data_IF_325350743010
#
_entry.id   IF_325350743010
#
_cell.length_a   1.000
_cell.length_b   1.000
_cell.length_c   1.000
_cell.angle_alpha   90.00
_cell.angle_beta   90.00
_cell.angle_gamma   90.00
#
_symmetry.space_group_name_H-M   'P 1'
#
loop_
_entity.id
_entity.type
_entity.pdbx_description
1 polymer ?
#
# COMPACT_ATOMS: atom_id res chain seq x y z
N UNK A 1 7.54 11.54 -25.02
CA UNK A 1 6.29 11.55 -25.79
C UNK A 1 5.25 10.89 -26.35
N UNK A 2 5.36 9.86 -25.12
CA UNK A 2 3.89 8.66 -25.29
C UNK A 2 2.67 9.80 -25.88
N UNK A 3 2.88 9.07 -26.98
CA UNK A 3 1.09 9.75 -27.69
C UNK A 3 0.11 9.46 -27.50
N UNK A 4 -0.44 9.97 -26.71
CA UNK A 4 -1.83 9.18 -26.22
C UNK A 4 -2.78 8.91 -27.25
N UNK A 5 -3.60 7.95 -26.98
CA UNK A 5 -5.06 7.68 -27.89
C UNK A 5 -5.93 8.74 -27.83
N UNK A 6 -6.79 9.30 -28.48
CA UNK A 6 -7.98 9.59 -27.89
C UNK A 6 -9.03 9.07 -27.02
N UNK A 7 -8.70 7.63 -26.52
CA UNK A 7 -9.55 7.38 -25.78
C UNK A 7 -8.67 7.50 -24.31
N UNK A 8 -7.47 7.60 -24.47
CA UNK A 8 -6.69 8.53 -23.48
C UNK A 8 -6.50 9.44 -22.95
N UNK A 9 -6.62 10.45 -24.06
CA UNK A 9 -7.38 11.80 -23.83
C UNK A 9 -8.47 12.11 -23.14
N UNK A 10 -9.42 11.13 -23.89
CA UNK A 10 -10.74 11.63 -23.01
C UNK A 10 -11.39 10.89 -21.51
N UNK A 11 -10.36 9.34 -21.35
CA UNK A 11 -10.46 9.09 -20.03
C UNK A 11 -9.83 10.09 -18.70
N UNK A 12 -8.62 10.28 -19.40
CA UNK A 12 -7.57 10.87 -18.36
C UNK A 12 -7.27 12.77 -18.56
N UNK A 13 -9.09 12.86 -19.20
CA UNK A 13 -8.77 14.38 -19.67
C UNK A 13 -8.85 15.49 -18.40
N UNK A 14 -9.40 15.18 -17.36
CA UNK A 14 -9.46 15.30 -15.83
C UNK A 14 -8.29 15.75 -15.08
N UNK A 15 -7.39 14.98 -15.22
CA UNK A 15 -6.07 14.72 -14.61
C UNK A 15 -4.94 15.86 -15.92
N UNK A 16 -4.97 15.73 -16.92
CA UNK A 16 -4.25 17.19 -18.14
C UNK A 16 -4.54 18.22 -17.93
N UNK A 17 -5.73 18.91 -17.80
CA UNK A 17 -6.14 19.76 -17.17
C UNK A 17 -5.69 20.90 -15.69
N UNK A 18 -5.13 19.61 -15.10
CA UNK A 18 -4.62 20.05 -13.73
C UNK A 18 -3.08 21.04 -14.41
N UNK A 19 -2.67 21.50 -13.65
CA UNK A 19 -0.89 22.06 -13.90
C UNK A 19 0.09 21.63 -12.84
N UNK A 20 -0.60 21.28 -11.98
CA UNK A 20 0.67 20.16 -11.69
C UNK A 20 0.46 18.60 -12.48
N UNK A 21 -0.08 18.61 -12.80
CA UNK A 21 -0.28 16.64 -13.53
C UNK A 21 0.18 17.43 -14.86
N UNK A 22 -0.39 17.67 -15.81
CA UNK A 22 -0.50 18.09 -17.44
C UNK A 22 -0.50 17.00 -18.21
N UNK A 23 -0.30 16.94 -19.38
CA UNK A 23 0.03 15.75 -19.62
C UNK A 23 1.27 15.20 -19.78
N UNK A 24 2.42 15.38 -19.45
CA UNK A 24 3.68 15.18 -19.20
C UNK A 24 3.48 14.15 -17.79
N UNK A 25 3.03 14.29 -16.49
CA UNK A 25 2.65 14.20 -15.46
C UNK A 25 1.49 12.51 -15.67
N UNK A 26 0.44 12.76 -16.74
CA UNK A 26 -0.23 11.74 -17.25
C UNK A 26 0.69 10.83 -17.68
N UNK A 27 1.54 11.31 -18.46
CA UNK A 27 2.28 10.12 -19.04
C UNK A 27 3.57 9.59 -18.18
N UNK A 28 4.28 10.14 -17.08
CA UNK A 28 4.52 9.47 -16.11
C UNK A 28 3.35 8.82 -15.23
N UNK A 29 2.58 8.99 -14.99
CA UNK A 29 1.40 7.55 -14.39
C UNK A 29 1.87 6.61 -15.31
N UNK A 30 1.54 6.58 -16.44
CA UNK A 30 1.16 5.39 -17.49
C UNK A 30 2.89 4.68 -17.64
N UNK A 31 3.74 5.21 -17.51
CA UNK A 31 5.17 4.88 -17.60
C UNK A 31 5.14 3.83 -15.88
N UNK A 32 4.78 4.42 -15.55
CA UNK A 32 4.89 4.12 -13.92
C UNK A 32 4.96 2.53 -13.54
N UNK A 33 5.24 2.40 -12.22
CA UNK A 33 5.42 0.75 -11.98
C UNK A 33 4.63 1.01 -10.03
N UNK A 34 3.88 0.28 -9.74
CA UNK A 34 3.59 0.60 -8.16
C UNK A 34 3.39 -1.10 -7.99
N UNK A 35 3.83 -1.58 -6.67
CA UNK A 35 3.70 -2.61 -5.95
C UNK A 35 2.45 -2.26 -4.93
N UNK A 36 1.35 -3.09 -5.06
CA UNK A 36 0.50 -3.14 -3.79
C UNK A 36 0.75 -4.52 -2.94
N UNK A 37 0.94 -4.36 -1.84
CA UNK A 37 1.54 -5.89 -1.25
C UNK A 37 -0.02 -5.77 -0.04
N UNK A 38 -1.04 -7.26 -0.54
CA UNK A 38 -2.21 -6.65 0.30
C UNK A 38 -3.50 -6.34 -0.67
N UNK A 39 -4.18 -7.48 -0.91
CA UNK A 39 -5.36 -7.55 -1.79
C UNK A 39 -6.62 -7.21 -0.86
N UNK A 40 -6.76 -6.74 0.35
CA UNK A 40 -7.59 -6.94 1.38
C UNK A 40 -8.31 -5.43 0.98
N UNK A 41 -8.61 -4.92 2.51
CA UNK A 41 -9.58 -3.60 2.47
C UNK A 41 -9.27 -2.60 1.92
N UNK A 42 -7.64 -2.57 2.22
CA UNK A 42 -6.58 -1.09 2.14
C UNK A 42 -6.52 -0.99 0.54
N UNK A 43 -5.95 -2.53 0.35
CA UNK A 43 -5.59 -2.65 -1.05
C UNK A 43 -7.02 -2.47 -2.39
N UNK A 44 -8.03 -2.95 -1.76
CA UNK A 44 -9.17 -2.80 -2.83
C UNK A 44 -9.24 -1.03 -3.26
N UNK A 45 -9.74 -0.22 -2.38
CA UNK A 45 -9.71 1.24 -2.70
C UNK A 45 -8.58 1.57 -3.44
N UNK A 46 -7.40 1.56 -2.86
CA UNK A 46 -6.13 1.78 -3.18
C UNK A 46 -5.83 1.73 -5.02
N UNK A 47 -5.69 0.45 -5.41
CA UNK A 47 -5.61 -0.14 -6.25
C UNK A 47 -6.65 0.00 -7.39
N UNK A 48 -7.98 0.19 -6.91
CA UNK A 48 -9.10 0.82 -7.66
C UNK A 48 -8.89 2.13 -8.11
N UNK A 49 -8.68 3.39 -7.45
CA UNK A 49 -8.04 4.62 -7.89
C UNK A 49 -6.71 4.55 -8.49
N UNK A 50 -5.65 3.63 -8.24
CA UNK A 50 -4.48 3.55 -9.15
C UNK A 50 -4.61 3.31 -10.48
N UNK A 51 -5.41 2.23 -10.58
CA UNK A 51 -5.94 1.68 -11.64
C UNK A 51 -6.61 2.90 -12.68
N UNK A 52 -7.61 3.30 -11.83
CA UNK A 52 -8.64 4.58 -12.70
C UNK A 52 -7.80 5.88 -12.83
N UNK A 53 -6.25 6.09 -12.21
CA UNK A 53 -5.60 6.94 -12.63
C UNK A 53 -4.27 6.69 -13.78
N UNK A 54 -4.17 5.56 -14.39
CA UNK A 54 -3.63 5.03 -15.66
C UNK A 54 -2.25 5.03 -14.75
N UNK A 55 -2.26 4.21 -14.01
CA UNK A 55 -0.62 3.66 -13.48
C UNK A 55 0.00 2.57 -14.47
N UNK A 56 1.06 3.10 -15.27
CA UNK A 56 1.01 2.06 -16.23
C UNK A 56 1.20 0.31 -15.76
N UNK A 57 1.99 -0.12 -14.48
CA UNK A 57 2.23 -1.23 -14.14
C UNK A 57 1.57 -1.69 -13.06
N UNK A 58 0.67 -2.16 -12.06
CA UNK A 58 0.41 -2.48 -10.93
C UNK A 58 0.61 -3.85 -10.61
N UNK A 59 1.44 -4.25 -9.83
CA UNK A 59 1.98 -5.63 -9.37
C UNK A 59 0.86 -5.41 -7.89
N UNK A 60 0.54 -6.95 -7.96
CA UNK A 60 -0.88 -6.96 -6.46
C UNK A 60 -0.23 -7.93 -6.41
N UNK A 61 0.45 -8.64 -5.24
CA UNK A 61 0.71 -9.68 -3.88
C UNK A 61 -0.23 -9.43 -3.27
N UNK A 62 -0.89 -11.55 -3.01
CA UNK A 62 -1.02 -11.44 -2.06
C UNK A 62 -1.53 -13.37 -2.48
N UNK A 63 -1.59 -14.00 -1.31
CA UNK A 63 -2.01 -14.76 -0.96
C UNK A 63 -3.07 -15.97 -0.67
N UNK A 64 -3.88 -15.21 -0.15
CA UNK A 64 -5.47 -15.48 0.11
C UNK A 64 -6.12 -15.84 -1.09
N UNK A 65 -7.27 -16.30 -1.39
CA UNK A 65 -8.52 -16.20 -1.38
C UNK A 65 -9.49 -15.31 -0.98
N UNK A 66 -10.55 -14.90 -1.14
CA UNK A 66 -11.49 -13.94 -0.98
C UNK A 66 -12.71 -15.08 -0.55
N UNK A 67 -12.76 -14.79 0.56
CA UNK A 67 -14.01 -15.02 1.81
C UNK A 67 -14.86 -14.09 1.61
N UNK A 68 -16.02 -14.71 2.33
CA UNK A 68 -17.41 -14.18 2.17
C UNK A 68 -17.54 -13.22 3.32
N UNK A 69 -17.20 -13.11 4.37
CA UNK A 69 -16.69 -12.12 5.63
C UNK A 69 -15.81 -11.13 4.91
N UNK A 70 -15.16 -11.17 4.03
CA UNK A 70 -14.29 -10.15 3.42
C UNK A 70 -15.14 -8.69 2.55
N UNK A 71 -15.94 -9.68 1.83
CA UNK A 71 -17.20 -8.33 0.91
C UNK A 71 -17.69 -7.54 1.57
N UNK A 72 -17.57 -7.40 3.09
CA UNK A 72 -18.03 -6.15 3.80
C UNK A 72 -17.14 -4.73 3.57
N UNK A 73 -15.82 -5.16 2.95
CA UNK A 73 -14.66 -4.29 3.10
C UNK A 73 -13.70 -4.05 1.56
N UNK A 74 -13.74 -5.03 1.25
CA UNK A 74 -13.04 -5.79 -0.02
C UNK A 74 -13.79 -5.38 -1.30
N UNK A 75 -13.96 -3.90 -1.80
CA UNK A 75 -15.18 -3.59 -2.76
C UNK A 75 -14.77 -3.83 -4.33
N UNK A 76 -13.84 -4.71 -4.54
CA UNK A 76 -13.32 -5.07 -5.64
C UNK A 76 -13.50 -6.60 -5.78
N UNK A 77 -13.62 -7.07 -4.71
CA UNK A 77 -14.33 -8.88 -4.59
C UNK A 77 -15.99 -8.80 -4.91
N UNK A 78 -16.47 -9.41 -5.71
CA UNK A 78 -17.60 -9.88 -5.49
C UNK A 78 -18.28 -11.19 -5.20
N UNK A 79 -19.12 -11.34 -4.55
CA UNK A 79 -19.95 -13.13 -4.20
C UNK A 79 -19.85 -14.07 -5.36
N UNK A 80 -19.55 -13.43 -6.61
CA UNK A 80 -19.06 -14.75 -7.56
C UNK A 80 -17.52 -14.86 -7.61
N UNK A 81 -16.69 -13.87 -6.61
CA UNK A 81 -15.35 -14.55 -6.21
C UNK A 81 -14.95 -14.90 -5.22
N UNK A 82 -15.82 -15.65 -4.30
CA UNK A 82 -15.63 -16.30 -2.99
C UNK A 82 -15.01 -17.71 -3.58
N UNK A 83 -13.62 -17.92 -2.88
CA UNK A 83 -13.28 -18.89 -3.20
C UNK A 83 -11.35 -19.04 -4.45
N UNK A 84 -11.88 -17.62 -5.12
CA UNK A 84 -10.88 -17.23 -6.03
C UNK A 84 -9.83 -16.53 -5.41
N UNK A 85 -8.97 -16.77 -5.74
CA UNK A 85 -7.57 -15.66 -5.36
C UNK A 85 -8.02 -14.27 -5.25
N UNK A 86 -7.79 -13.11 -4.52
CA UNK A 86 -8.20 -12.18 -4.01
C UNK A 86 -7.11 -11.13 -5.56
N UNK A 87 -5.79 -12.01 -5.63
CA UNK A 87 -5.15 -11.12 -6.74
C UNK A 87 -5.92 -11.11 -8.32
N UNK A 88 -6.64 -12.58 -8.50
CA UNK A 88 -7.29 -12.94 -9.66
C UNK A 88 -8.69 -12.00 -9.89
N UNK A 89 -9.31 -11.47 -8.52
CA UNK A 89 -10.54 -10.79 -8.84
C UNK A 89 -10.25 -9.52 -9.05
N UNK A 90 -9.02 -8.68 -8.07
CA UNK A 90 -8.60 -7.85 -8.08
C UNK A 90 -8.05 -7.21 -9.28
N UNK A 91 -7.57 -7.92 -10.31
CA UNK A 91 -7.10 -7.98 -11.60
C UNK A 91 -8.28 -7.76 -12.42
N UNK A 92 -9.48 -8.42 -12.90
CA UNK A 92 -10.59 -8.37 -13.49
C UNK A 92 -11.25 -6.90 -13.24
N UNK A 93 -11.70 -6.71 -11.49
CA UNK A 93 -11.87 -5.44 -10.88
C UNK A 93 -11.01 -4.35 -12.28
N UNK A 94 -9.90 -3.93 -12.16
CA UNK A 94 -9.06 -2.84 -12.66
C UNK A 94 -9.50 -3.08 -14.30
N UNK A 95 -9.46 -4.04 -15.01
CA UNK A 95 -8.93 -4.39 -15.89
C UNK A 95 -10.64 -3.90 -16.79
N UNK A 96 -11.75 -4.24 -15.58
CA UNK A 96 -13.03 -3.72 -16.10
C UNK A 96 -13.06 -2.28 -16.16
N UNK A 97 -12.17 -1.77 -15.20
CA UNK A 97 -12.02 0.19 -15.51
C UNK A 97 -11.19 0.64 -16.09
N UNK A 98 -10.23 -0.04 -16.52
CA UNK A 98 -9.42 0.36 -18.04
C UNK A 98 -8.55 -0.27 -18.36
N UNK A 99 -8.32 -0.59 -19.58
CA UNK A 99 -7.14 -1.14 -20.19
C UNK A 99 -6.30 -0.96 -20.60
N UNK A 100 -6.01 0.37 -20.17
CA UNK A 100 -4.59 1.18 -20.06
C UNK A 100 -3.52 0.36 -19.11
N UNK A 101 -3.84 -0.29 -18.00
CA UNK A 101 -3.02 -0.50 -16.89
C UNK A 101 -2.97 -1.94 -16.99
N UNK A 102 -1.18 -2.39 -17.20
CA UNK A 102 -0.77 -4.07 -16.94
C UNK A 102 -0.87 -4.28 -15.65
N UNK A 103 -1.72 -5.36 -15.14
CA UNK A 103 -2.02 -5.57 -14.03
C UNK A 103 -0.82 -6.87 -13.83
N UNK A 104 0.25 -7.59 -12.86
CA UNK A 104 0.85 -8.38 -12.64
C UNK A 104 0.25 -9.26 -11.17
N UNK A 105 -0.05 -10.38 -11.04
CA UNK A 105 -0.56 -10.78 -9.65
C UNK A 105 0.10 -12.30 -9.25
N UNK A 106 0.67 -11.98 -7.95
CA UNK A 106 1.87 -12.78 -7.00
C UNK A 106 1.26 -13.29 -5.97
N UNK A 107 0.64 -14.40 -6.28
CA UNK A 107 -0.25 -15.85 -5.54
C UNK A 107 0.73 -16.32 -4.40
N UNK A 108 1.99 -15.63 -4.21
CA UNK A 108 3.08 -16.09 -2.99
C UNK A 108 2.97 -15.38 -1.64
N UNK A 109 3.29 -15.88 -0.55
CA UNK A 109 3.46 -15.58 0.93
C UNK A 109 4.03 -14.45 0.27
N UNK A 110 4.51 -13.17 1.01
CA UNK A 110 5.87 -12.18 0.74
C UNK A 110 6.81 -12.96 2.02
N UNK A 111 7.80 -12.92 1.58
CA UNK A 111 9.06 -13.46 2.59
C UNK A 111 10.69 -12.78 2.20
N UNK A 112 11.02 -13.00 3.01
CA UNK A 112 12.79 -12.37 2.87
C UNK A 112 13.06 -12.65 1.39
N UNK A 113 12.64 -14.16 1.37
CA UNK A 113 13.31 -15.18 0.14
C UNK A 113 13.13 -14.22 -1.40
N UNK A 114 11.68 -13.95 -1.26
CA UNK A 114 11.28 -13.21 -2.58
C UNK A 114 11.31 -11.72 -2.45
N UNK A 115 11.08 -11.16 -1.03
CA UNK A 115 10.93 -9.21 -1.68
C UNK A 115 11.59 -8.55 -2.03
N UNK A 116 12.92 -9.08 -2.42
CA UNK A 116 13.83 -8.19 -2.89
C UNK A 116 14.03 -8.45 -4.68
N UNK A 117 13.91 -9.78 -4.83
CA UNK A 117 13.13 -9.72 -6.51
C UNK A 117 11.28 -9.26 -6.77
N UNK A 118 11.00 -9.31 -5.88
CA UNK A 118 9.02 -8.42 -6.11
C UNK A 118 9.37 -7.28 -6.11
N UNK A 119 10.15 -6.74 -5.85
CA UNK A 119 10.28 -4.97 -4.99
C UNK A 119 11.21 -4.41 -6.44
N UNK A 120 12.03 -4.88 -6.67
CA UNK A 120 13.11 -4.55 -7.91
C UNK A 120 12.97 -3.25 -8.84
N UNK A 121 11.56 -3.92 -9.37
CA UNK A 121 11.24 -3.36 -10.97
C UNK A 121 9.94 -2.55 -10.55
N UNK A 122 9.75 -2.20 -9.54
CA UNK A 122 8.88 -0.94 -9.09
C UNK A 122 9.50 0.45 -8.48
N UNK A 123 8.36 1.28 -9.01
CA UNK A 123 9.29 2.60 -8.40
C UNK A 123 8.40 3.30 -6.91
N UNK A 124 7.09 2.79 -6.75
CA UNK A 124 6.52 2.37 -5.37
C UNK A 124 5.77 1.05 -4.71
N UNK A 125 6.64 0.97 -3.51
CA UNK A 125 5.70 0.27 -2.57
C UNK A 125 4.79 0.70 -2.26
N UNK A 126 3.61 -0.04 -2.12
CA UNK A 126 2.26 0.52 -1.39
C UNK A 126 2.14 -0.83 -0.17
N UNK A 127 2.27 -0.83 1.25
CA UNK A 127 1.50 -1.72 2.20
C UNK A 127 0.41 -1.57 2.62
N UNK A 128 -0.36 -2.41 2.31
CA UNK A 128 -1.92 -2.74 2.71
C UNK A 128 -2.11 -4.00 3.49
N UNK A 129 -1.00 -4.66 4.66
CA UNK A 129 -1.25 -5.86 4.99
C UNK A 129 -2.35 -5.48 5.96
N UNK A 130 -2.31 -6.04 6.87
CA UNK A 130 -3.23 -6.54 8.21
C UNK A 130 -2.16 -7.05 9.10
N UNK A 131 -0.86 -7.62 8.80
CA UNK A 131 -0.20 -8.29 10.23
C UNK A 131 0.99 -7.40 10.13
N UNK A 132 1.49 -7.89 11.42
CA UNK A 132 3.23 -6.59 12.26
C UNK A 132 4.23 -7.45 10.95
N UNK A 133 4.41 -9.01 10.92
CA UNK A 133 5.95 -9.44 10.33
C UNK A 133 5.77 -8.61 9.04
N UNK A 134 4.72 -8.87 7.98
CA UNK A 134 4.77 -8.58 6.86
C UNK A 134 5.41 -7.20 6.95
N UNK A 135 4.65 -6.03 7.65
CA UNK A 135 5.00 -4.85 7.65
C UNK A 135 6.37 -4.33 7.73
N UNK A 136 6.88 -5.02 8.70
CA UNK A 136 8.75 -4.96 9.26
C UNK A 136 9.09 -5.54 7.99
N UNK A 137 9.41 -6.40 7.33
CA UNK A 137 9.28 -7.20 6.38
C UNK A 137 10.13 -6.02 4.91
N UNK A 138 8.89 -5.67 4.88
CA UNK A 138 8.30 -4.52 3.55
C UNK A 138 9.43 -3.58 3.64
N UNK A 139 9.14 -2.99 5.27
CA UNK A 139 9.90 -1.85 5.56
C UNK A 139 11.51 -1.59 5.31
N UNK A 140 11.60 -2.94 5.98
CA UNK A 140 13.10 -3.12 5.69
C UNK A 140 14.15 -3.75 4.12
N UNK A 141 13.01 -4.14 3.69
CA UNK A 141 13.22 -4.48 2.56
C UNK A 141 13.15 -3.14 1.38
N UNK A 142 12.30 -1.90 1.83
CA UNK A 142 12.22 -1.08 0.81
C UNK A 142 13.05 0.17 1.44
N UNK A 143 13.64 -0.22 2.79
CA UNK A 143 14.84 0.62 2.97
C UNK A 143 16.07 0.53 2.21
N UNK A 144 16.71 -1.23 2.83
CA UNK A 144 17.62 -1.52 1.96
C UNK A 144 17.88 -1.40 0.43
N UNK A 145 16.46 -1.52 -0.13
CA UNK A 145 16.82 -1.21 -1.82
C UNK A 145 16.13 0.11 -2.53
N UNK A 146 16.31 0.54 -1.32
CA UNK A 146 16.12 2.40 -1.67
C UNK A 146 14.38 3.00 -2.35
N UNK A 147 13.41 1.68 -1.94
CA UNK A 147 12.00 2.19 -2.41
C UNK A 147 11.44 2.95 -1.90
N UNK A 148 10.72 4.11 -1.89
CA UNK A 148 9.78 4.25 -1.69
C UNK A 148 8.67 3.42 -1.36
N UNK A 149 7.87 3.92 0.20
CA UNK A 149 7.13 2.86 0.85
C UNK A 149 5.62 3.68 1.07
N UNK A 150 4.78 3.60 1.04
CA UNK A 150 3.13 4.25 1.39
C UNK A 150 2.60 3.22 2.33
N UNK A 151 2.77 3.53 3.52
CA UNK A 151 2.13 2.51 4.55
C UNK A 151 0.51 3.30 5.08
N UNK A 152 -0.13 2.31 5.19
CA UNK A 152 -1.64 2.58 6.09
C UNK A 152 -2.16 1.32 6.96
N UNK A 153 -2.74 1.47 7.92
CA UNK A 153 -2.97 0.69 8.72
C UNK A 153 -4.40 1.01 9.48
N UNK A 154 -4.98 -0.10 9.64
CA UNK A 154 -6.52 -0.11 10.19
C UNK A 154 -6.49 -0.51 11.49
N UNK A 155 -7.73 -0.12 12.79
CA UNK A 155 -8.06 -0.64 13.87
C UNK A 155 -9.29 -0.22 14.37
N UNK A 156 -9.98 -1.31 14.09
CA UNK A 156 -11.78 -0.60 14.83
C UNK A 156 -12.15 0.41 13.97
N UNK A 157 -11.94 1.42 14.40
CA UNK A 157 -12.31 3.02 14.10
C UNK A 157 -10.96 3.82 13.64
N UNK A 158 -10.06 3.49 13.96
CA UNK A 158 -8.78 3.96 14.14
C UNK A 158 -8.39 3.95 12.64
N UNK A 159 -8.18 5.08 12.24
CA UNK A 159 -6.78 4.74 10.48
C UNK A 159 -5.76 5.07 10.35
N UNK A 160 -4.63 5.13 10.54
CA UNK A 160 -3.50 5.75 9.56
C UNK A 160 -2.68 5.88 8.62
N UNK A 161 -1.79 6.34 8.47
CA UNK A 161 -1.40 6.80 6.97
C UNK A 161 0.15 7.46 7.04
N UNK A 162 1.20 7.07 6.20
CA UNK A 162 2.21 7.46 6.24
C UNK A 162 2.96 7.30 5.00
N UNK A 163 4.09 7.80 4.80
CA UNK A 163 5.56 7.95 3.72
C UNK A 163 6.29 7.64 4.13
N UNK A 164 6.97 6.20 3.94
CA UNK A 164 8.67 6.50 4.14
C UNK A 164 9.44 6.69 2.54
N UNK A 165 10.01 7.98 2.76
CA UNK A 165 11.39 7.69 1.85
C UNK A 165 13.02 7.04 2.51
N UNK A 166 13.00 6.30 1.82
CA UNK A 166 14.60 6.23 2.21
C UNK A 166 15.67 7.21 2.30
N UNK A 167 16.67 7.04 3.11
CA UNK A 167 17.56 8.40 3.27
C UNK A 167 16.73 9.61 3.01
N UNK A 168 15.62 9.70 3.17
CA UNK A 168 14.88 11.44 3.37
C UNK A 168 13.88 11.17 4.43
N UNK A 169 14.24 10.45 5.50
CA UNK A 169 13.06 10.70 6.74
C UNK A 169 13.10 9.42 7.90
N UNK A 170 12.21 9.43 8.75
CA UNK A 170 12.21 8.02 9.41
C UNK A 170 11.48 6.90 8.70
N UNK A 171 12.06 5.68 8.94
CA UNK A 171 11.36 4.21 8.84
C UNK A 171 10.19 3.59 9.62
N UNK A 172 9.45 3.10 9.22
CA UNK A 172 8.48 2.16 10.06
C UNK A 172 9.52 1.68 11.72
N UNK A 173 10.21 1.42 11.28
CA UNK A 173 11.26 1.70 12.78
C UNK A 173 11.27 2.46 13.72
N UNK A 174 11.37 3.67 12.92
CA UNK A 174 11.73 5.02 13.80
C UNK A 174 9.59 5.24 14.46
N UNK A 175 8.95 4.54 14.10
CA UNK A 175 7.79 4.50 14.56
C UNK A 175 7.05 3.50 15.67
N UNK A 176 7.55 2.47 15.12
CA UNK A 176 7.15 1.11 16.29
C UNK A 176 9.00 0.53 16.10
N UNK A 177 9.60 0.60 17.12
CA UNK A 177 10.91 -0.38 17.28
C UNK A 177 11.32 -1.22 17.03
N UNK A 178 10.19 -2.25 17.49
CA UNK A 178 10.31 -3.86 17.82
C UNK A 178 8.89 -4.59 17.69
N UNK A 179 8.57 -5.51 16.59
CA UNK A 179 7.29 -5.48 16.46
C UNK A 179 6.51 -6.35 18.12
N UNK A 180 5.33 -5.94 18.24
CA UNK A 180 4.62 -7.04 18.84
C UNK A 180 5.31 -7.66 19.86
N UNK A 181 4.76 -8.77 20.58
CA UNK A 181 4.78 -9.65 21.06
C UNK A 181 3.92 -10.48 20.79
N UNK A 182 3.75 -12.11 19.80
CA UNK A 182 2.61 -12.62 19.11
C UNK A 182 1.89 -12.66 20.51
N UNK A 183 0.60 -13.05 19.52
CA UNK A 183 -0.38 -12.83 20.87
C UNK A 183 -1.62 -11.55 21.15
N UNK A 184 -0.15 -10.25 21.31
CA UNK A 184 -0.60 -9.36 21.68
C UNK A 184 -1.43 -8.64 21.49
N UNK A 185 -1.66 -7.93 20.08
CA UNK A 185 -2.48 -7.64 19.85
C UNK A 185 -3.42 -8.29 18.29
N UNK A 186 -4.63 -8.03 18.50
CA UNK A 186 -5.71 -8.92 17.71
C UNK A 186 -5.62 -8.71 16.13
N UNK A 187 -6.01 -8.87 14.90
CA UNK A 187 -5.95 -8.92 13.79
C UNK A 187 -7.25 -8.32 13.66
N UNK A 188 -7.16 -7.16 12.23
CA UNK A 188 -8.64 -7.07 11.91
C UNK A 188 -9.69 -8.17 12.23
N UNK A 189 -9.43 -9.09 11.71
CA UNK A 189 -11.03 -10.08 11.71
C UNK A 189 -10.95 -10.25 13.02
N UNK A 190 -10.28 -10.30 14.67
CA UNK A 190 -10.32 -10.08 15.61
C UNK A 190 -10.96 -9.61 16.55
N UNK A 191 -10.48 -8.04 15.97
CA UNK A 191 -10.78 -6.92 16.31
C UNK A 191 -12.04 -6.48 15.94
N UNK A 192 -12.38 -6.54 15.10
CA UNK A 192 -13.34 -5.87 14.00
C UNK A 192 -13.35 -4.79 13.54
N UNK A 193 -13.38 -4.44 12.31
CA UNK A 193 -13.43 -2.72 11.82
C UNK A 193 -14.52 -2.65 10.86
N UNK A 194 -14.85 -1.38 10.96
CA UNK A 194 -15.67 -0.56 10.29
C UNK A 194 -15.48 -0.67 9.21
N UNK A 195 -16.33 -1.50 7.70
CA UNK A 195 -15.92 -1.60 6.30
C UNK A 195 -15.58 -0.47 5.69
N UNK A 196 -15.71 0.96 6.12
CA UNK A 196 -15.61 2.03 5.08
C UNK A 196 -14.16 2.99 5.11
N UNK A 197 -13.82 2.30 6.92
CA UNK A 197 -12.52 2.97 7.33
C UNK A 197 -11.38 2.51 6.19
N UNK A 198 -10.68 1.18 5.83
CA UNK A 198 -9.99 1.01 4.71
C UNK A 198 -9.99 1.27 3.51
N UNK A 199 -11.22 1.78 2.77
CA UNK A 199 -11.81 3.24 1.27
C UNK A 199 -10.84 4.43 1.67
N UNK A 200 -11.43 5.20 3.01
CA UNK A 200 -10.54 6.40 3.40
C UNK A 200 -8.70 6.31 3.22
N UNK A 201 -8.47 5.05 4.22
CA UNK A 201 -7.07 5.01 4.29
C UNK A 201 -6.42 4.95 2.38
N UNK A 202 -6.87 3.94 2.11
CA UNK A 202 -6.15 3.28 0.89
C UNK A 202 -6.39 4.22 -0.17
N UNK A 203 -7.84 5.19 -0.22
CA UNK A 203 -7.42 6.44 -1.12
C UNK A 203 -6.71 7.19 -0.98
N UNK A 204 -6.31 7.97 0.34
CA UNK A 204 -4.78 8.28 0.92
C UNK A 204 -3.85 7.38 0.40
N UNK A 205 -3.46 6.43 0.60
CA UNK A 205 -2.23 5.86 0.22
C UNK A 205 -2.34 6.00 -1.57
N UNK A 206 -3.40 5.94 -2.16
CA UNK A 206 -3.12 6.02 -3.62
C UNK A 206 -2.91 7.61 -3.77
N UNK A 207 -3.31 8.51 -3.90
CA UNK A 207 -3.18 9.53 -3.54
C UNK A 207 -1.16 9.69 -3.50
N UNK A 208 -0.89 9.40 -1.90
CA UNK A 208 0.36 9.37 -2.18
C UNK A 208 0.97 8.82 -2.81
N UNK A 209 0.93 7.98 -3.60
CA UNK A 209 1.42 7.07 -4.59
C UNK A 209 1.65 8.00 -5.80
N UNK A 210 0.65 8.91 -6.26
CA UNK A 210 0.54 9.40 -7.36
C UNK A 210 1.34 10.89 -6.86
N UNK A 211 1.30 11.28 -6.01
CA UNK A 211 2.44 12.15 -5.48
C UNK A 211 3.86 12.37 -5.54
N UNK A 212 4.34 10.78 -5.08
CA UNK A 212 5.62 10.45 -5.59
C UNK A 212 5.99 10.21 -6.75
N UNK A 213 5.35 10.05 -7.94
CA UNK A 213 5.63 9.18 -8.76
C UNK A 213 5.58 10.81 -9.96
N UNK A 214 4.37 11.43 -9.86
CA UNK A 214 4.85 13.04 -10.44
C UNK A 214 5.58 13.96 -9.94
N UNK A 215 6.36 13.91 -8.49
CA UNK A 215 6.77 14.22 -7.96
C UNK A 215 6.43 15.79 -7.32
N UNK A 216 5.07 15.97 -7.12
CA UNK A 216 4.34 16.66 -6.53
C UNK A 216 3.66 17.09 -5.30
N UNK A 217 3.13 18.13 -4.46
CA UNK A 217 3.07 18.26 -3.10
C UNK A 217 3.66 18.23 -2.37
N UNK A 218 3.01 18.24 -1.01
CA UNK A 218 3.98 17.42 -0.10
C UNK A 218 3.63 15.92 0.43
N UNK A 219 4.51 15.08 0.63
CA UNK A 219 3.90 14.09 0.62
C UNK A 219 3.91 13.67 2.32
N UNK A 220 3.51 12.46 2.91
CA UNK A 220 3.23 12.42 4.63
C UNK A 220 4.95 11.86 4.72
N UNK A 221 5.83 11.97 4.16
CA UNK A 221 7.09 11.75 4.67
C UNK A 221 7.63 12.35 5.98
N UNK A 222 7.70 11.80 7.05
CA UNK A 222 8.09 12.93 8.38
C UNK A 222 6.27 13.13 8.87
N UNK A 223 5.20 12.40 8.88
CA UNK A 223 4.25 12.87 9.07
C UNK A 223 3.33 11.90 9.42
N UNK A 224 2.69 11.63 10.19
CA UNK A 224 1.73 10.35 10.62
C UNK A 224 0.45 11.46 10.56
N UNK A 225 -0.01 10.52 9.70
CA UNK A 225 -1.70 11.15 9.79
C UNK A 225 -2.54 9.95 10.32
N UNK A 226 -3.62 10.21 11.22
CA UNK A 226 -4.24 9.54 12.08
C UNK A 226 -5.66 9.79 11.86
N UNK A 227 -6.63 9.30 11.39
CA UNK A 227 -8.16 9.45 11.41
C UNK A 227 -9.08 8.71 12.34
N UNK A 228 -9.82 9.50 12.82
CA UNK A 228 -10.85 9.06 13.38
C UNK A 228 -11.77 8.98 12.92
N UNK A 229 -12.73 7.93 12.90
CA UNK A 229 -13.95 7.76 11.86
C UNK A 229 -15.41 8.05 12.79
N UNK A 230 -15.49 7.92 14.08
CA UNK A 230 -16.42 8.08 14.97
C UNK A 230 -16.21 9.74 14.84
N UNK A 231 -15.49 10.48 15.44
CA UNK A 231 -15.43 12.07 15.05
C UNK A 231 -15.40 12.78 14.04
N UNK A 232 -14.77 11.91 13.32
CA UNK A 232 -14.69 11.85 11.49
C UNK A 232 -13.62 13.43 11.83
N UNK A 233 -12.65 13.21 12.64
CA UNK A 233 -11.09 13.65 12.92
C UNK A 233 -9.49 13.18 12.12
N UNK A 234 -9.24 14.50 11.55
CA UNK A 234 -7.72 14.54 10.81
C UNK A 234 -6.81 14.65 11.85
N UNK A 235 -5.77 14.07 12.92
CA UNK A 235 -4.89 14.59 13.13
C UNK A 235 -3.43 14.62 12.62
N UNK A 236 -2.77 15.51 12.34
CA UNK A 236 -1.24 15.17 11.80
C UNK A 236 -0.11 15.36 12.91
N UNK A 237 0.70 14.30 12.98
CA UNK A 237 1.73 14.14 14.22
C UNK A 237 2.95 14.14 13.49
N UNK A 238 4.19 14.51 13.80
CA UNK A 238 5.83 15.01 12.97
C UNK A 238 6.24 13.75 13.34
N UNK A 239 6.35 12.75 12.52
CA UNK A 239 7.72 12.01 12.43
C UNK A 239 8.77 12.16 12.19
N UNK A 240 10.21 11.68 13.40
CA UNK A 240 10.98 11.89 13.42
C UNK A 240 11.94 10.90 13.34
N UNK A 241 13.22 11.19 12.63
CA UNK A 241 13.96 9.62 12.27
C UNK A 241 14.69 9.78 13.87
N UNK A 242 14.72 8.84 14.08
CA UNK A 242 15.44 8.24 15.08
C UNK A 242 16.82 7.61 14.96
N UNK A 243 17.79 8.46 15.85
CA UNK A 243 19.22 8.59 15.64
C UNK A 243 19.63 7.01 15.87
N UNK A 244 18.65 6.80 16.93
CA UNK A 244 19.05 5.53 17.88
C UNK A 244 17.95 3.99 17.25
N UNK A 245 17.58 4.39 16.05
CA UNK A 245 16.38 3.55 14.78
C UNK A 245 17.78 1.97 14.63
N UNK A 246 17.18 0.88 15.21
CA UNK A 246 17.98 -0.21 14.80
C UNK A 246 18.15 -0.23 13.26
N UNK A 247 17.48 0.37 12.15
CA UNK A 247 17.45 0.47 10.62
C UNK A 247 17.97 1.62 10.32
N UNK A 248 17.57 2.54 10.09
CA UNK A 248 18.01 3.54 9.57
C UNK A 248 18.94 4.74 10.24
N UNK A 249 19.28 4.25 11.50
CA UNK A 249 20.09 4.74 13.16
C UNK A 249 21.40 4.85 12.35
N UNK A 250 22.41 5.58 13.73
CA UNK A 250 23.63 5.81 13.45
C UNK A 250 24.37 4.45 13.38
N UNK A 251 23.91 3.30 14.46
CA UNK A 251 24.38 2.66 14.53
C UNK A 251 23.36 1.51 13.88
N UNK A 252 23.06 0.86 13.02
CA UNK A 252 21.82 -0.35 12.49
C UNK A 252 22.48 -1.32 13.22
N UNK A 253 21.78 -2.37 13.75
CA UNK A 253 21.21 -3.45 14.79
C UNK A 253 20.98 -4.68 13.04
N UNK A 254 19.69 -3.96 12.73
CA UNK A 254 19.07 -4.88 11.40
C UNK A 254 19.65 -4.67 10.12
N UNK A 255 20.99 -5.69 9.72
CA UNK A 255 21.61 -5.73 8.52
C UNK A 255 21.04 -6.19 7.46
N UNK A 256 19.99 -7.03 7.79
CA UNK A 256 19.39 -7.81 6.81
C UNK A 256 18.09 -8.21 7.01
N UNK A 257 17.76 -8.87 5.89
CA UNK A 257 15.95 -9.30 6.56
C UNK A 257 15.74 -10.07 7.30
N UNK A 258 14.65 -9.96 8.06
CA UNK A 258 14.09 -10.50 8.94
C UNK A 258 13.09 -11.36 8.83
N UNK A 259 12.92 -12.54 8.83
CA UNK A 259 11.34 -13.16 9.04
C UNK A 259 11.02 -13.45 10.63
N UNK A 260 9.62 -12.44 11.09
CA UNK A 260 9.02 -12.51 11.89
C UNK A 260 7.77 -13.83 11.89
N UNK A 261 7.99 -14.83 12.79
CA UNK A 261 7.04 -15.63 12.90
C UNK A 261 6.03 -15.07 13.09
N UNK A 262 4.47 -15.47 12.73
CA UNK A 262 3.89 -15.35 12.54
C UNK A 262 3.03 -16.60 13.30
N UNK A 263 3.09 -16.35 14.62
CA UNK A 263 2.40 -16.97 15.89
C UNK A 263 0.83 -16.94 15.79
N UNK A 264 -0.31 -17.56 15.00
CA UNK A 264 -1.37 -17.65 15.16
C UNK A 264 -1.35 -19.03 15.85
N UNK A 265 -2.01 -19.07 17.31
CA UNK A 265 -1.94 -20.50 18.14
C UNK A 265 -3.45 -20.38 17.18
N UNK A 266 -3.87 -20.84 16.17
CA UNK A 266 -5.29 -21.96 16.42
C UNK A 266 -5.38 -22.79 16.95
N UNK A 267 -6.06 -22.58 18.08
CA UNK A 267 -6.98 -23.75 19.20
C UNK A 267 -8.13 -24.05 18.64
N UNK A 268 -7.92 -25.21 18.26
CA UNK A 268 -9.31 -26.01 17.28
C UNK A 268 -10.76 -25.36 17.87
#
# INVERSE_FOLDING_TARGET
MLDFTEEQIKRYARHIILPEVGGEGQEKLLSSKVLLIGAGGLGAPCGLYLGAAGIGTLGIADFDTVDLSNLQRQIWHGNKDVGRYKVDSAKDSIERITPDVKVITYKEKISSDNIQELIKDYDVVIDATDNFPTRYLINDACHFYGKPLVYGSIFRFDGQATVFLPDKGPCYRCLFPSPPPAGLVPSCQEAGVLGVLPGVIGAIQANEAIKIILGVGTTLNGRLLIYDALDMKFTEMKLRQDRTCPLCGENPTVVDLIEYEELCEFKA
#
